data_IF_705626399442
#
_entry.id   IF_705626399442
#
_cell.length_a   1.000
_cell.length_b   1.000
_cell.length_c   1.000
_cell.angle_alpha   90.00
_cell.angle_beta   90.00
_cell.angle_gamma   90.00
#
_symmetry.space_group_name_H-M   'P 1'
#
loop_
_entity.id
_entity.type
_entity.pdbx_description
1 polymer ?
#
# COMPACT_ATOMS: atom_id res chain seq x y z
N UNK A 1 3.29 -30.76 -27.08
CA UNK A 1 4.13 -29.50 -26.29
C UNK A 1 3.79 -28.71 -26.14
N UNK A 2 3.41 -27.94 -25.21
CA UNK A 2 3.62 -26.62 -24.85
C UNK A 2 3.95 -26.01 -23.70
N UNK A 3 5.22 -25.55 -24.08
CA UNK A 3 5.73 -25.07 -22.46
C UNK A 3 4.88 -23.61 -22.37
N UNK A 4 4.21 -23.58 -20.95
CA UNK A 4 4.33 -22.42 -20.30
C UNK A 4 4.52 -21.90 -19.65
N UNK A 5 5.53 -20.63 -20.66
CA UNK A 5 6.32 -19.47 -19.61
C UNK A 5 5.60 -19.27 -19.19
N UNK A 6 5.39 -19.03 -17.94
CA UNK A 6 5.06 -17.83 -16.97
C UNK A 6 6.32 -16.84 -16.98
N UNK A 7 5.29 -15.22 -17.90
CA UNK A 7 5.75 -14.36 -18.24
C UNK A 7 5.85 -13.81 -16.65
N UNK A 8 6.78 -14.08 -16.12
CA UNK A 8 7.13 -13.36 -14.58
C UNK A 8 7.32 -11.48 -15.76
N UNK A 9 6.12 -11.05 -15.04
CA UNK A 9 6.38 -9.23 -15.79
C UNK A 9 7.58 -9.07 -15.76
N UNK A 10 8.25 -7.62 -16.88
CA UNK A 10 10.00 -7.68 -16.01
C UNK A 10 10.00 -6.14 -14.88
N UNK A 11 8.60 -6.33 -14.71
CA UNK A 11 8.29 -5.18 -13.73
C UNK A 11 8.53 -5.81 -12.18
N UNK A 12 8.71 -7.00 -11.98
CA UNK A 12 8.95 -7.78 -10.85
C UNK A 12 10.24 -7.94 -10.61
N UNK A 13 11.24 -7.90 -11.54
CA UNK A 13 12.72 -8.19 -11.45
C UNK A 13 13.09 -7.18 -10.96
N UNK A 14 12.92 -5.76 -11.49
CA UNK A 14 13.49 -5.18 -11.38
C UNK A 14 13.05 -4.29 -9.22
N UNK A 15 11.96 -4.63 -9.23
CA UNK A 15 11.46 -4.65 -7.95
C UNK A 15 12.56 -5.80 -6.85
N UNK A 16 12.65 -6.94 -7.42
CA UNK A 16 13.54 -8.05 -6.64
C UNK A 16 15.05 -7.29 -6.50
N UNK A 17 15.35 -6.82 -7.76
CA UNK A 17 16.91 -6.41 -7.67
C UNK A 17 16.88 -4.81 -6.49
N UNK A 18 15.80 -4.10 -6.81
CA UNK A 18 16.11 -3.22 -5.42
C UNK A 18 15.69 -3.55 -4.21
N UNK A 19 14.90 -4.94 -4.24
CA UNK A 19 14.93 -5.06 -2.81
C UNK A 19 16.27 -6.37 -2.04
N UNK A 20 17.03 -6.59 -3.06
CA UNK A 20 18.13 -7.15 -2.82
C UNK A 20 19.22 -6.08 -2.45
N UNK A 21 19.49 -5.18 -3.41
CA UNK A 21 20.37 -3.76 -2.81
C UNK A 21 20.04 -3.28 -1.25
N UNK A 22 18.40 -3.41 -0.76
CA UNK A 22 18.37 -3.04 0.58
C UNK A 22 18.13 -3.80 1.74
N UNK A 23 18.42 -5.48 1.55
CA UNK A 23 18.72 -6.80 2.55
C UNK A 23 19.84 -6.66 2.87
N UNK A 24 21.38 -6.23 2.30
CA UNK A 24 22.57 -6.79 2.80
C UNK A 24 23.08 -5.80 4.08
N UNK A 25 22.20 -6.01 5.33
CA UNK A 25 23.36 -5.53 6.50
C UNK A 25 22.41 -6.52 7.66
N UNK A 26 22.87 -7.37 8.02
CA UNK A 26 22.89 -8.04 9.71
C UNK A 26 22.41 -9.52 9.44
N UNK A 27 22.74 -10.37 9.82
CA UNK A 27 23.86 -10.41 10.59
C UNK A 27 24.94 -12.19 10.53
N UNK A 28 26.23 -11.91 10.48
CA UNK A 28 27.07 -13.49 10.64
C UNK A 28 27.49 -14.60 11.96
N UNK A 29 27.04 -15.45 11.65
CA UNK A 29 27.00 -17.06 12.46
C UNK A 29 26.44 -17.17 13.99
N UNK A 30 26.00 -18.72 13.44
CA UNK A 30 25.91 -19.74 14.29
C UNK A 30 25.88 -20.72 13.43
N UNK A 31 26.76 -21.97 13.21
CA UNK A 31 27.07 -23.28 12.75
C UNK A 31 26.27 -24.13 13.75
N UNK A 32 24.95 -24.92 13.53
CA UNK A 32 24.93 -26.02 13.99
C UNK A 32 23.89 -27.47 13.36
N UNK A 33 24.89 -28.03 12.78
CA UNK A 33 24.00 -29.28 12.68
C UNK A 33 22.70 -29.99 11.28
N UNK A 34 23.72 -29.83 10.02
CA UNK A 34 23.36 -30.37 9.05
C UNK A 34 22.44 -31.73 9.59
N UNK A 35 20.96 -31.67 9.54
CA UNK A 35 20.02 -32.65 9.28
C UNK A 35 19.16 -31.99 7.75
N UNK A 36 20.34 -32.59 6.47
CA UNK A 36 19.51 -32.03 5.63
C UNK A 36 18.32 -33.12 5.23
N UNK A 37 16.67 -32.90 5.46
CA UNK A 37 15.64 -33.02 5.32
C UNK A 37 15.77 -32.55 4.00
N UNK A 38 15.78 -32.87 2.98
CA UNK A 38 15.54 -31.79 1.43
C UNK A 38 13.67 -31.64 1.27
N UNK A 39 14.00 -30.15 2.32
CA UNK A 39 12.78 -29.54 2.21
C UNK A 39 12.85 -29.11 0.69
N UNK A 40 12.68 -29.36 -0.30
CA UNK A 40 12.32 -29.00 -1.94
C UNK A 40 11.28 -27.79 -1.60
N UNK A 41 11.73 -26.22 -1.92
CA UNK A 41 11.26 -25.04 -1.78
C UNK A 41 10.33 -25.24 -2.99
N UNK A 42 9.06 -25.72 -2.71
CA UNK A 42 7.84 -25.72 -3.72
C UNK A 42 7.24 -24.42 -4.24
N UNK A 43 8.32 -23.58 -5.05
CA UNK A 43 8.01 -22.03 -5.80
C UNK A 43 6.75 -22.60 -6.86
N UNK A 44 5.56 -23.72 -6.69
CA UNK A 44 4.47 -23.83 -7.86
C UNK A 44 3.55 -23.40 -6.80
N UNK A 45 3.59 -22.96 -5.47
CA UNK A 45 2.81 -22.56 -4.57
C UNK A 45 2.97 -21.67 -4.15
N UNK A 46 1.41 -20.31 -4.23
CA UNK A 46 2.06 -18.84 -3.83
C UNK A 46 2.75 -18.97 -2.50
N UNK A 47 3.59 -18.21 -1.85
CA UNK A 47 4.00 -18.01 -0.55
C UNK A 47 2.73 -17.47 0.09
N UNK A 48 2.40 -17.21 1.78
CA UNK A 48 1.66 -16.76 2.60
C UNK A 48 1.84 -14.76 1.92
N UNK A 49 3.25 -14.48 1.81
CA UNK A 49 3.56 -13.23 1.23
C UNK A 49 2.85 -12.96 -0.49
N UNK A 50 2.94 -13.79 -1.25
CA UNK A 50 2.43 -13.41 -2.53
C UNK A 50 0.89 -13.23 -2.53
N UNK A 51 -0.03 -14.42 -1.70
CA UNK A 51 -1.14 -14.72 -1.23
C UNK A 51 -2.07 -13.15 -0.76
N UNK A 52 -0.99 -12.68 -0.02
CA UNK A 52 -1.52 -11.07 0.15
C UNK A 52 -1.15 -10.05 -0.38
N UNK A 53 0.09 -9.99 -1.21
CA UNK A 53 0.10 -8.73 -2.35
C UNK A 53 -1.42 -8.79 -3.39
N UNK A 54 -1.71 -10.51 -3.56
CA UNK A 54 -2.84 -11.32 -4.02
C UNK A 54 -4.42 -10.60 -3.81
N UNK A 55 -4.55 -10.21 -2.75
CA UNK A 55 -5.53 -10.43 -1.85
C UNK A 55 -5.75 -8.75 -2.15
N UNK A 56 -4.33 -7.92 -1.83
CA UNK A 56 -4.56 -6.65 -1.91
C UNK A 56 -4.74 -6.19 -3.09
N UNK A 57 -4.43 -6.64 -4.49
CA UNK A 57 -4.25 -6.83 -5.90
C UNK A 57 -5.89 -6.77 -5.95
N UNK A 58 -6.75 -8.26 -5.59
CA UNK A 58 -8.17 -8.37 -5.89
C UNK A 58 -9.17 -6.98 -4.90
N UNK A 59 -8.49 -6.13 -4.08
CA UNK A 59 -9.27 -5.25 -4.12
C UNK A 59 -9.13 -4.24 -4.41
N UNK A 60 -7.92 -3.73 -4.88
CA UNK A 60 -7.58 -2.52 -5.45
C UNK A 60 -8.41 -2.55 -6.93
N UNK A 61 -8.46 -3.79 -7.85
CA UNK A 61 -9.73 -4.10 -9.00
C UNK A 61 -10.85 -4.04 -8.24
N UNK A 62 -11.08 -4.44 -7.60
CA UNK A 62 -12.81 -4.78 -6.95
C UNK A 62 -13.11 -3.01 -6.94
N UNK A 63 -12.31 -2.07 -6.18
CA UNK A 63 -12.15 -0.41 -6.27
C UNK A 63 -12.14 0.21 -7.71
N UNK A 64 -11.07 0.01 -8.62
CA UNK A 64 -11.16 0.24 -9.71
C UNK A 64 -12.19 0.22 -10.67
N UNK A 65 -12.92 -1.43 -10.23
CA UNK A 65 -13.90 -1.74 -11.50
C UNK A 65 -15.53 -0.97 -11.02
N UNK A 66 -15.61 -0.86 -9.71
CA UNK A 66 -16.82 -0.63 -9.33
C UNK A 66 -16.79 0.98 -9.58
N UNK A 67 -15.32 1.70 -9.41
CA UNK A 67 -15.45 3.26 -9.27
C UNK A 67 -15.88 3.93 -8.46
N UNK A 68 -15.64 5.77 -8.27
CA UNK A 68 -16.23 6.64 -7.33
C UNK A 68 -17.71 6.65 -7.23
N UNK A 69 -18.65 5.89 -8.21
CA UNK A 69 -20.45 6.30 -7.57
C UNK A 69 -20.60 4.71 -7.36
N UNK A 70 -20.43 3.63 -7.56
CA UNK A 70 -20.57 2.55 -7.36
C UNK A 70 -20.46 2.26 -5.92
N UNK A 71 -18.77 2.38 -5.56
CA UNK A 71 -17.87 2.60 -4.10
C UNK A 71 -19.31 3.25 -3.05
N UNK A 72 -20.13 4.71 -3.41
CA UNK A 72 -20.94 4.93 -2.79
C UNK A 72 -22.22 4.02 -1.79
N UNK A 73 -22.30 3.52 -3.20
CA UNK A 73 -23.61 2.92 -3.02
C UNK A 73 -23.36 1.47 -2.09
N UNK A 74 -22.21 1.22 -2.11
CA UNK A 74 -21.70 0.57 -1.67
C UNK A 74 -21.40 0.16 0.03
N UNK A 75 -21.60 0.93 0.94
CA UNK A 75 -20.54 0.95 2.45
C UNK A 75 -19.98 2.32 2.31
N UNK A 76 -19.56 3.13 1.33
CA UNK A 76 -18.70 4.11 1.87
C UNK A 76 -19.00 4.91 3.02
N UNK A 77 -18.01 5.37 3.88
CA UNK A 77 -18.40 5.90 5.21
C UNK A 77 -17.90 7.37 4.68
N UNK A 78 -18.73 8.41 5.20
CA UNK A 78 -17.83 9.68 4.81
C UNK A 78 -16.94 9.99 5.68
N UNK A 79 -16.09 10.76 5.37
CA UNK A 79 -14.61 11.18 6.36
C UNK A 79 -15.16 12.49 7.29
N UNK A 80 -15.00 12.22 8.64
CA UNK A 80 -15.90 13.09 9.59
C UNK A 80 -15.00 14.46 9.57
N UNK A 81 -13.73 14.56 9.33
CA UNK A 81 -12.92 15.64 9.08
C UNK A 81 -12.94 16.47 7.31
N UNK A 82 -13.57 16.18 6.19
CA UNK A 82 -13.96 17.25 5.20
C UNK A 82 -15.24 16.94 4.29
N UNK A 83 -15.77 17.81 4.39
CA UNK A 83 -17.21 17.51 3.38
C UNK A 83 -17.51 16.45 2.24
N UNK A 84 -16.02 16.55 1.70
CA UNK A 84 -16.10 16.25 -0.09
C UNK A 84 -15.54 14.71 -0.20
N UNK A 85 -14.31 14.31 1.04
CA UNK A 85 -13.48 12.69 0.99
C UNK A 85 -14.54 11.98 1.45
N UNK A 86 -14.61 10.81 0.54
CA UNK A 86 -14.95 9.36 1.17
C UNK A 86 -13.73 8.61 1.20
N UNK A 87 -14.96 7.80 1.51
CA UNK A 87 -13.77 6.51 2.11
C UNK A 87 -14.53 4.79 1.93
N UNK A 88 -13.63 4.23 0.94
CA UNK A 88 -13.59 2.76 0.96
C UNK A 88 -12.80 2.03 2.13
N UNK A 89 -13.57 1.00 2.94
CA UNK A 89 -12.28 0.32 3.89
C UNK A 89 -12.53 -1.34 3.31
N UNK A 90 -11.33 -2.09 3.97
CA UNK A 90 -10.93 -3.45 3.36
C UNK A 90 -10.13 -3.55 4.80
N UNK A 91 -10.47 -5.02 5.31
CA UNK A 91 -10.26 -5.39 6.43
C UNK A 91 -9.27 -6.97 5.81
N UNK A 92 -8.05 -6.59 6.22
CA UNK A 92 -6.89 -7.93 5.51
C UNK A 92 -6.33 -8.45 6.21
N UNK A 93 -6.04 -9.46 6.22
CA UNK A 93 -5.35 -10.38 7.86
C UNK A 93 -4.02 -11.04 6.70
N UNK A 94 -2.78 -10.69 7.67
CA UNK A 94 -1.79 -11.59 7.31
C UNK A 94 -0.58 -12.07 8.51
N UNK A 95 -0.03 -12.82 8.71
CA UNK A 95 0.65 -14.06 9.68
C UNK A 95 -0.69 -13.06 10.84
N UNK A 96 -0.15 -13.31 12.43
CA UNK A 96 -0.78 -12.73 13.12
C UNK A 96 -1.51 -11.53 13.42
N UNK A 97 -1.18 -10.06 12.10
CA UNK A 97 -1.91 -9.10 11.93
C UNK A 97 -3.19 -9.25 11.58
N UNK A 98 -4.00 -7.98 11.71
CA UNK A 98 -5.33 -7.55 11.07
C UNK A 98 -4.45 -5.87 10.70
N UNK A 99 -4.43 -6.07 9.18
CA UNK A 99 -4.68 -4.53 8.33
C UNK A 99 -5.71 -4.04 8.42
N UNK A 100 -5.99 -3.10 8.10
CA UNK A 100 -7.16 -1.76 7.42
C UNK A 100 -6.54 -1.26 6.46
N UNK A 101 -7.35 -1.60 5.35
CA UNK A 101 -6.91 -0.65 3.81
C UNK A 101 -8.27 0.37 3.63
N UNK A 102 -7.56 1.56 3.35
CA UNK A 102 -8.83 2.60 3.17
C UNK A 102 -8.40 3.53 2.40
N UNK A 103 -9.45 3.21 0.93
CA UNK A 103 -8.87 3.88 -0.43
C UNK A 103 -10.12 5.11 -0.60
N UNK A 104 -9.47 6.31 -0.37
CA UNK A 104 -9.96 7.97 -0.27
C UNK A 104 -9.93 8.24 -1.39
N UNK A 105 -11.03 9.06 -1.94
CA UNK A 105 -11.19 9.43 -2.68
C UNK A 105 -12.43 10.53 -2.72
N UNK A 106 -12.41 11.77 -4.13
CA UNK A 106 -13.49 12.67 -3.96
C UNK A 106 -14.78 12.58 -4.99
N UNK A 107 -15.61 12.48 -4.73
CA UNK A 107 -16.63 12.18 -6.03
C UNK A 107 -16.67 14.06 -6.83
N UNK A 108 -15.95 13.45 -7.96
CA UNK A 108 -16.13 14.51 -9.07
C UNK A 108 -17.19 15.29 -9.73
N UNK A 109 -17.49 16.24 -8.68
CA UNK A 109 -18.50 17.15 -9.51
C UNK A 109 -18.21 17.40 -10.57
N UNK A 110 -19.00 17.54 -11.49
CA UNK A 110 -18.48 17.92 -13.34
C UNK A 110 -18.19 19.01 -13.44
N UNK A 111 -17.84 19.93 -12.68
CA UNK A 111 -17.43 21.52 -13.29
C UNK A 111 -16.62 22.42 -12.43
N UNK A 112 -16.02 21.53 -11.36
CA UNK A 112 -15.02 22.75 -10.33
C UNK A 112 -13.68 22.36 -10.65
N UNK A 113 -12.73 23.71 -10.95
CA UNK A 113 -11.13 23.47 -10.89
C UNK A 113 -11.27 23.34 -8.72
N UNK A 114 -10.30 22.02 -8.82
CA UNK A 114 -10.31 21.22 -7.38
C UNK A 114 -9.62 22.39 -6.48
N UNK A 115 -10.44 23.26 -6.01
CA UNK A 115 -9.89 24.64 -4.92
C UNK A 115 -9.21 24.32 -3.37
N UNK A 116 -8.04 24.33 -3.29
CA UNK A 116 -7.03 23.32 -2.65
C UNK A 116 -7.64 24.73 -1.06
N UNK A 117 -8.57 24.33 -1.06
CA UNK A 117 -9.42 25.27 0.24
C UNK A 117 -8.51 24.70 1.78
N UNK A 118 -9.14 24.91 2.49
CA UNK A 118 -8.81 24.21 4.29
C UNK A 118 -9.56 23.60 4.75
N UNK A 119 -11.02 23.30 3.49
CA UNK A 119 -11.43 22.22 3.69
C UNK A 119 -11.38 20.46 3.38
N UNK A 120 -9.95 20.82 2.76
CA UNK A 120 -9.49 19.23 2.46
C UNK A 120 -8.46 18.69 3.53
N UNK A 121 -8.58 17.30 3.81
CA UNK A 121 -7.75 16.36 4.86
C UNK A 121 -6.15 17.13 4.81
N UNK A 122 -5.59 17.12 6.05
CA UNK A 122 -3.99 17.55 6.31
C UNK A 122 -3.23 16.43 4.97
N UNK A 123 -3.55 15.34 4.65
CA UNK A 123 -2.76 14.47 3.94
C UNK A 123 -2.87 15.18 2.59
N UNK A 124 -4.30 15.65 2.37
CA UNK A 124 -4.58 16.05 0.80
C UNK A 124 -3.39 17.25 0.44
N UNK A 125 -3.49 18.05 1.84
CA UNK A 125 -3.08 19.22 1.61
C UNK A 125 -1.72 19.09 1.68
N UNK A 126 -0.90 18.40 2.40
CA UNK A 126 0.52 17.98 2.54
C UNK A 126 1.46 17.10 1.67
N UNK A 127 0.50 16.28 0.70
CA UNK A 127 1.21 15.97 -0.20
C UNK A 127 0.93 15.97 -1.69
N UNK A 128 -0.14 17.18 -2.14
CA UNK A 128 -1.19 17.64 -2.86
C UNK A 128 -1.93 16.28 -3.90
N UNK A 129 -2.85 15.71 -3.06
CA UNK A 129 -3.02 14.17 -3.40
C UNK A 129 -4.35 14.61 -3.43
N UNK A 130 -5.72 13.99 -4.28
CA UNK A 130 -6.83 13.91 -4.95
C UNK A 130 -7.52 12.66 -4.37
N UNK A 131 -6.68 11.88 -4.87
CA UNK A 131 -7.10 10.07 -4.37
C UNK A 131 -5.81 9.65 -3.75
N UNK A 132 -6.43 8.60 -2.54
CA UNK A 132 -4.64 7.58 -2.20
C UNK A 132 -5.27 6.76 -1.37
N UNK A 133 -4.70 5.99 -1.17
CA UNK A 133 -5.06 4.68 -0.52
C UNK A 133 -3.63 4.69 0.91
N UNK A 134 -4.25 4.30 2.21
CA UNK A 134 -3.78 3.94 3.20
C UNK A 134 -3.71 2.96 3.76
N UNK A 135 -2.63 2.52 4.41
CA UNK A 135 -2.90 0.51 4.87
C UNK A 135 -2.27 0.83 6.18
N UNK A 136 -2.76 0.64 6.99
CA UNK A 136 -2.51 0.58 8.90
C UNK A 136 -3.37 -0.64 9.05
N UNK A 137 -2.06 -0.75 10.32
CA UNK A 137 -2.24 -2.01 10.95
C UNK A 137 -3.68 -1.65 11.89
N UNK A 138 -4.68 -2.57 12.47
CA UNK A 138 -5.63 -2.40 13.19
C UNK A 138 -5.22 -2.74 14.72
N UNK A 139 -4.21 -1.94 15.36
CA UNK A 139 -3.97 -2.16 16.11
C UNK A 139 -4.37 -0.38 16.84
N UNK A 140 -3.98 -0.81 18.33
CA UNK A 140 -4.45 0.35 19.52
C UNK A 140 -3.83 1.53 18.79
N UNK A 141 -2.55 1.59 18.74
CA UNK A 141 -1.70 2.99 17.91
C UNK A 141 -2.33 3.10 16.40
N UNK A 142 -2.89 1.94 15.65
CA UNK A 142 -3.04 2.34 14.14
C UNK A 142 -1.71 2.46 13.28
N UNK A 143 -0.73 2.46 14.21
CA UNK A 143 0.44 2.63 12.96
C UNK A 143 1.64 1.65 13.20
N UNK A 144 2.45 1.73 12.52
CA UNK A 144 3.76 0.85 12.52
C UNK A 144 4.64 1.28 12.96
N UNK A 145 5.67 0.83 13.56
CA UNK A 145 6.52 1.29 14.49
C UNK A 145 8.03 0.82 14.09
N UNK A 146 8.12 -0.46 13.45
CA UNK A 146 8.97 -0.83 12.95
C UNK A 146 8.91 -0.51 11.37
N UNK A 147 10.00 0.19 11.30
CA UNK A 147 10.59 0.54 9.77
C UNK A 147 10.80 -0.59 8.62
N UNK A 148 11.28 -1.83 9.00
CA UNK A 148 11.69 -2.63 8.16
C UNK A 148 9.80 -3.51 7.81
N UNK A 149 9.01 -3.48 8.71
CA UNK A 149 7.77 -3.75 8.47
C UNK A 149 6.82 -2.83 7.65
N UNK A 150 7.08 -1.49 8.03
CA UNK A 150 6.44 -0.31 6.77
C UNK A 150 6.88 -0.61 5.58
N UNK A 151 8.30 -1.01 5.52
CA UNK A 151 8.62 -0.61 4.26
C UNK A 151 8.24 -2.16 3.76
N UNK A 152 7.74 -3.23 4.05
CA UNK A 152 7.68 -4.63 3.83
C UNK A 152 6.36 -4.39 3.07
N UNK A 153 5.38 -3.52 4.00
CA UNK A 153 3.83 -3.33 3.53
C UNK A 153 4.02 -2.20 2.92
N UNK A 154 4.61 -1.75 2.78
CA UNK A 154 4.79 -0.48 1.77
C UNK A 154 4.64 -1.06 -0.19
N UNK A 155 6.21 -2.24 -0.06
CA UNK A 155 6.52 -3.00 -1.47
C UNK A 155 5.18 -3.93 -1.49
N UNK A 156 4.83 -4.37 -1.02
CA UNK A 156 3.79 -5.22 -1.01
C UNK A 156 2.46 -4.42 -1.58
N UNK A 157 1.89 -2.98 -1.41
CA UNK A 157 1.12 -2.35 -2.25
C UNK A 157 1.47 -1.92 -3.47
N UNK A 158 2.89 -1.36 -3.48
CA UNK A 158 3.43 -0.75 -4.57
C UNK A 158 3.42 -2.07 -5.86
N UNK A 159 3.20 -3.39 -5.30
CA UNK A 159 3.61 -4.91 -6.50
C UNK A 159 1.84 -4.49 -6.68
N UNK A 160 1.08 -5.03 -5.70
CA UNK A 160 -0.45 -4.59 -6.21
C UNK A 160 -1.09 -4.01 -6.75
N UNK A 161 -0.57 -2.25 -6.65
CA UNK A 161 -0.88 -1.19 -7.61
C UNK A 161 -0.43 -1.13 -9.24
N UNK A 162 1.07 -1.97 -8.88
CA UNK A 162 1.38 -2.01 -9.83
C UNK A 162 0.78 -2.84 -11.52
N UNK A 163 0.40 -4.05 -10.94
CA UNK A 163 0.10 -5.08 -10.99
C UNK A 163 -2.33 -4.76 -11.38
N UNK A 164 -2.42 -3.99 -10.91
CA UNK A 164 -3.80 -3.44 -11.05
C UNK A 164 -3.47 -1.92 -11.73
N UNK A 165 -2.57 -2.01 -12.77
CA UNK A 165 -2.13 -0.81 -13.49
C UNK A 165 -2.91 0.73 -12.61
N UNK A 166 -3.06 0.97 -11.76
CA UNK A 166 -3.33 2.12 -11.17
C UNK A 166 -2.03 2.58 -10.53
N UNK A 167 -2.51 4.77 -10.86
CA UNK A 167 -1.76 5.35 -9.99
C UNK A 167 -1.77 6.36 -8.80
N UNK A 168 -2.64 5.26 -7.64
CA UNK A 168 -2.87 5.77 -6.61
C UNK A 168 -1.51 5.84 -5.69
N UNK A 169 -1.68 7.24 -4.69
CA UNK A 169 -0.38 7.17 -3.46
C UNK A 169 -0.94 6.15 -2.63
N UNK A 170 0.07 5.51 -2.50
CA UNK A 170 -0.02 4.44 -1.16
C UNK A 170 0.56 4.94 -0.06
N UNK A 171 -0.22 5.43 1.23
CA UNK A 171 0.79 5.58 2.66
C UNK A 171 0.17 4.51 3.49
N UNK A 172 1.69 4.79 4.51
CA UNK A 172 1.57 3.70 5.26
C UNK A 172 2.15 4.78 6.50
N UNK A 173 0.78 4.91 7.82
CA UNK A 173 1.32 5.48 8.86
C UNK A 173 2.17 4.67 9.54
N UNK A 174 3.56 5.90 10.67
CA UNK A 174 4.59 5.67 10.99
C UNK A 174 4.67 6.26 11.94
N UNK A 175 5.82 5.76 13.10
CA UNK A 175 6.27 6.81 13.92
C UNK A 175 4.71 6.52 15.05
N UNK A 176 5.13 7.81 15.85
CA UNK A 176 4.69 7.74 16.94
C UNK A 176 2.59 8.69 16.40
N UNK A 177 1.64 8.32 16.77
CA UNK A 177 0.24 8.44 15.98
C UNK A 177 -0.29 9.96 16.86
N UNK A 178 0.49 10.77 17.47
CA UNK A 178 0.46 12.00 17.69
C UNK A 178 0.99 13.13 16.45
N UNK A 179 2.01 12.44 15.84
CA UNK A 179 3.15 13.24 14.56
C UNK A 179 2.33 13.34 13.78
N UNK A 180 1.29 12.57 13.32
CA UNK A 180 0.73 11.83 11.86
C UNK A 180 1.77 11.80 10.97
N UNK A 181 2.82 10.82 11.15
CA UNK A 181 3.56 10.36 10.33
C UNK A 181 3.56 9.30 8.78
N UNK A 182 4.02 10.05 7.81
CA UNK A 182 3.54 9.32 6.84
C UNK A 182 4.64 8.97 6.34
N UNK A 183 4.67 7.73 5.30
CA UNK A 183 6.04 7.12 4.42
C UNK A 183 4.79 6.55 2.98
N UNK A 184 4.56 7.09 1.90
CA UNK A 184 4.12 6.66 0.77
C UNK A 184 5.11 6.92 -0.56
N UNK A 185 4.61 5.46 -1.40
CA UNK A 185 4.79 5.55 -2.99
C UNK A 185 4.02 5.86 -3.67
N UNK A 186 3.85 6.22 -4.79
CA UNK A 186 3.42 5.92 -5.94
C UNK A 186 3.81 5.94 -7.43
N UNK A 187 3.58 5.36 -7.85
CA UNK A 187 3.58 4.70 -9.21
C UNK A 187 3.60 5.43 -10.58
N UNK A 188 3.91 6.39 -11.43
CA UNK A 188 3.79 7.27 -12.64
C UNK A 188 3.91 6.21 -13.55
N UNK A 189 4.06 5.25 -13.91
CA UNK A 189 4.34 4.22 -14.55
C UNK A 189 5.49 3.46 -14.90
N UNK A 190 5.39 2.81 -15.75
CA UNK A 190 6.54 1.69 -15.39
C UNK A 190 8.43 2.37 -14.97
N UNK A 191 8.64 3.50 -15.36
CA UNK A 191 9.93 4.28 -15.33
C UNK A 191 10.00 5.16 -13.95
N UNK A 192 8.90 6.15 -13.64
CA UNK A 192 8.88 6.93 -12.75
C UNK A 192 8.46 6.83 -11.19
N UNK A 193 8.86 6.48 -9.91
CA UNK A 193 8.26 5.84 -8.61
C UNK A 193 8.31 7.55 -7.68
N UNK A 194 7.36 8.24 -7.44
CA UNK A 194 7.16 9.15 -6.61
C UNK A 194 7.38 8.31 -5.02
N UNK A 195 8.53 9.14 -4.24
CA UNK A 195 7.88 8.49 -2.97
C UNK A 195 8.02 10.19 -2.19
N UNK A 196 7.07 9.60 -0.88
CA UNK A 196 6.71 10.59 -0.25
C UNK A 196 7.05 10.19 1.23
N UNK A 197 7.60 11.18 1.98
CA UNK A 197 7.74 11.26 3.74
C UNK A 197 7.46 11.97 4.30
N UNK A 198 7.18 11.98 5.63
CA UNK A 198 6.73 13.02 6.38
C UNK A 198 7.05 12.51 7.59
N UNK A 199 7.64 13.43 8.54
CA UNK A 199 8.00 13.36 9.88
C UNK A 199 6.94 13.84 10.89
N UNK A 200 6.26 15.15 10.22
CA UNK A 200 4.76 15.29 11.09
C UNK A 200 3.88 16.23 10.30
N UNK A 201 2.92 15.84 10.72
CA UNK A 201 1.51 16.78 9.32
C UNK A 201 0.99 17.10 10.64
N UNK A 202 1.14 18.31 10.67
CA UNK A 202 0.17 19.53 11.65
C UNK A 202 -0.82 20.25 10.84
N UNK A 203 -1.90 20.58 11.21
CA UNK A 203 -3.20 21.63 10.44
C UNK A 203 -2.43 22.69 10.94
N UNK A 204 -2.28 23.45 10.03
CA UNK A 204 -1.54 25.10 9.80
C UNK A 204 -3.00 25.81 11.15
N UNK A 205 -2.55 26.26 12.07
CA UNK A 205 -3.46 27.35 12.84
C UNK A 205 -3.56 28.03 12.23
#
# INVERSE_FOLDING_TARGET
>A
ETSGLILVCPSLLRWLLLFLDLMDCASAEDEAEVQESQHFDDFTLASSWERFISEIEAVCRCWLADGPKNLLEKDAVRVQTSKKLRKAKYELKYDKKIYCMEYYFEEKCRSKVVNWDCGLDDLQLAFGVSEFLIIAPKSASGVILDSPEASKLLSAVAIALSNSCSRWPAFVPVHDPSRKAYIGIQNMGTVFTGRFESDCIKSQV
#
